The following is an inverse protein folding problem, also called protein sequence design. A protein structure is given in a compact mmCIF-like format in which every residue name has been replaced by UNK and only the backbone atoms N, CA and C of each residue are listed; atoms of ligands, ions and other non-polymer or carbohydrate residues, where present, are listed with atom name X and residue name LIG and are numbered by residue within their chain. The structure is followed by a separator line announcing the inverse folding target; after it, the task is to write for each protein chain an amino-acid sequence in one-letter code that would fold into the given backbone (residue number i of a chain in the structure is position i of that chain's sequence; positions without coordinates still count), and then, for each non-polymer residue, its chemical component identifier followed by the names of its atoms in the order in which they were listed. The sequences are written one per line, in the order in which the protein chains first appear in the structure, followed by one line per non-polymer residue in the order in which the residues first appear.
data_IF_775466749347
#
_entry.id   IF_775466749347
#
_cell.length_a   1.000
_cell.length_b   1.000
_cell.length_c   1.000
_cell.angle_alpha   90.00
_cell.angle_beta   90.00
_cell.angle_gamma   90.00
#
_symmetry.space_group_name_H-M   'P 1'
#
loop_
_entity.id
_entity.type
_entity.pdbx_description
1 polymer ?
#
# COMPACT_ATOMS: atom_id res chain seq x y z
N UNK A 1 -25.94 21.66 32.22
CA UNK A 1 -24.89 22.07 32.16
C UNK A 1 -23.83 20.80 31.63
N UNK A 2 -23.77 20.52 31.08
CA UNK A 2 -22.62 19.32 30.14
C UNK A 2 -22.38 20.10 28.67
N UNK A 3 -21.81 20.93 28.92
CA UNK A 3 -21.04 21.38 27.46
C UNK A 3 -20.08 20.29 26.73
N UNK A 4 -20.58 19.20 26.31
CA UNK A 4 -19.28 18.36 25.73
C UNK A 4 -18.69 18.78 24.75
N UNK A 5 -17.29 19.44 24.60
CA UNK A 5 -16.48 19.76 23.85
C UNK A 5 -16.64 18.92 22.71
N UNK A 6 -17.39 19.95 21.33
CA UNK A 6 -17.60 19.57 20.31
C UNK A 6 -16.26 19.25 19.27
N UNK A 7 -15.03 19.61 19.77
CA UNK A 7 -13.55 20.68 19.25
C UNK A 7 -12.31 19.41 19.07
N UNK A 8 -12.63 18.28 19.34
CA UNK A 8 -11.94 17.15 19.26
C UNK A 8 -11.59 16.58 18.26
N UNK A 9 -10.84 16.33 17.19
CA UNK A 9 -10.98 15.65 16.40
C UNK A 9 -11.53 14.05 16.46
N UNK A 10 -11.84 13.36 16.76
CA UNK A 10 -12.31 12.24 17.29
C UNK A 10 -11.00 11.18 17.67
N UNK A 11 -10.28 10.69 18.38
CA UNK A 11 -9.04 9.83 18.31
C UNK A 11 -9.27 9.29 17.40
N UNK A 12 -10.16 8.35 16.46
CA UNK A 12 -9.91 7.61 15.12
C UNK A 12 -9.38 8.56 13.73
N UNK A 13 -9.98 9.73 14.50
CA UNK A 13 -9.72 10.75 12.67
C UNK A 13 -7.84 10.86 12.88
N UNK A 14 -7.33 11.31 13.95
CA UNK A 14 -5.90 11.45 14.45
C UNK A 14 -5.12 10.44 13.81
N UNK A 15 -5.64 9.30 14.49
CA UNK A 15 -5.18 7.64 14.21
C UNK A 15 -5.81 6.87 12.57
N UNK A 16 -6.77 8.02 11.94
CA UNK A 16 -6.54 7.50 10.33
C UNK A 16 -5.78 8.47 9.60
N UNK A 17 -5.37 9.40 9.87
CA UNK A 17 -4.08 10.45 9.25
C UNK A 17 -2.63 9.97 9.58
N UNK A 18 -3.11 9.19 10.70
CA UNK A 18 -1.28 8.53 10.95
C UNK A 18 -0.57 7.53 10.13
N UNK A 19 -2.20 6.77 10.18
CA UNK A 19 -2.21 5.94 9.34
C UNK A 19 -1.68 5.76 7.97
N UNK A 20 -2.58 6.98 7.17
CA UNK A 20 -2.08 7.70 5.46
C UNK A 20 -0.64 8.03 5.87
N UNK A 21 0.17 8.39 7.03
CA UNK A 21 1.31 9.00 7.43
C UNK A 21 2.22 7.94 7.21
N UNK A 22 1.76 7.09 7.52
CA UNK A 22 2.65 5.50 7.15
C UNK A 22 3.38 5.13 5.60
N UNK A 23 2.59 5.83 4.85
CA UNK A 23 2.97 5.31 3.39
C UNK A 23 4.22 5.99 2.51
N UNK A 24 4.36 7.70 2.86
CA UNK A 24 5.36 8.33 3.07
C UNK A 24 6.88 8.08 3.63
N UNK A 25 6.19 7.91 4.80
CA UNK A 25 7.03 7.32 6.00
C UNK A 25 8.06 5.52 5.30
N UNK A 26 7.05 4.77 4.82
CA UNK A 26 7.35 3.54 4.54
C UNK A 26 8.29 3.75 2.75
N UNK A 27 7.81 4.83 1.84
CA UNK A 27 8.81 5.09 0.81
C UNK A 27 9.58 5.63 1.04
N UNK A 28 10.15 6.97 2.11
CA UNK A 28 11.00 7.20 2.49
C UNK A 28 11.83 6.41 3.19
N UNK A 29 11.83 5.07 3.80
CA UNK A 29 12.36 4.52 4.60
C UNK A 29 12.60 3.44 3.02
N UNK A 30 12.18 2.88 2.01
CA UNK A 30 12.26 2.06 1.64
C UNK A 30 13.47 2.90 0.34
N UNK A 31 13.27 4.31 0.11
CA UNK A 31 14.46 4.62 -0.82
C UNK A 31 15.84 4.59 -0.02
N UNK A 32 15.65 4.67 0.89
CA UNK A 32 16.97 5.23 2.05
C UNK A 32 17.47 3.91 1.76
N UNK A 33 16.99 2.32 2.09
CA UNK A 33 17.53 1.24 2.16
C UNK A 33 18.00 0.60 0.94
N UNK A 34 16.98 0.93 -0.10
CA UNK A 34 17.96 0.21 -1.54
C UNK A 34 18.59 1.22 -2.26
N UNK A 35 18.90 2.53 -1.81
CA UNK A 35 20.07 3.49 -2.00
C UNK A 35 21.39 2.91 -1.35
N UNK A 36 20.96 2.58 0.06
CA UNK A 36 22.37 2.17 1.03
C UNK A 36 22.77 0.73 0.50
N UNK A 37 21.79 -0.15 0.10
CA UNK A 37 21.97 -1.69 -0.69
C UNK A 37 22.56 -1.47 -1.87
N UNK A 38 23.03 -0.53 -2.80
CA UNK A 38 23.07 -0.30 -4.00
C UNK A 38 22.38 -0.75 -5.22
N UNK A 39 21.43 -1.11 -5.05
CA UNK A 39 20.19 -1.56 -5.78
C UNK A 39 19.71 -0.65 -6.60
N UNK A 40 19.83 0.50 -6.99
CA UNK A 40 19.48 1.76 -7.78
C UNK A 40 20.38 2.28 -8.37
N UNK A 41 20.10 2.05 -9.92
CA UNK A 41 19.23 0.73 -10.80
C UNK A 41 19.40 -0.22 -10.29
N UNK A 42 18.95 -1.21 -10.65
CA UNK A 42 18.67 -2.98 -10.03
C UNK A 42 19.85 -3.43 -10.70
N UNK A 43 20.47 -4.37 -10.07
CA UNK A 43 21.70 -4.73 -11.24
C UNK A 43 20.99 -5.78 -12.39
N UNK A 44 21.98 -5.90 -13.14
CA UNK A 44 21.86 -7.51 -13.97
C UNK A 44 21.50 -8.62 -13.91
N UNK A 45 20.46 -9.29 -14.50
CA UNK A 45 20.20 -10.38 -14.15
C UNK A 45 21.45 -11.91 -14.84
N UNK A 46 22.33 -11.24 -15.48
CA UNK A 46 23.53 -11.69 -16.04
C UNK A 46 24.36 -11.90 -15.45
N UNK A 47 24.83 -11.60 -14.63
CA UNK A 47 26.13 -11.46 -13.35
C UNK A 47 25.86 -13.15 -13.42
N UNK A 48 27.04 -13.41 -13.75
CA UNK A 48 27.05 -14.86 -12.85
C UNK A 48 27.31 -15.00 -11.34
N UNK A 49 27.45 -16.02 -11.05
CA UNK A 49 27.75 -16.13 -9.58
C UNK A 49 28.94 -16.23 -8.69
N UNK A 50 30.20 -15.57 -9.62
CA UNK A 50 31.08 -15.28 -8.89
C UNK A 50 31.08 -13.76 -9.14
N UNK A 51 30.50 -12.79 -9.85
CA UNK A 51 30.33 -11.60 -9.63
C UNK A 51 29.01 -11.55 -8.83
N UNK A 52 27.96 -11.77 -8.18
CA UNK A 52 27.14 -11.62 -8.06
C UNK A 52 27.64 -11.89 -6.24
N UNK A 53 28.53 -12.35 -5.91
CA UNK A 53 29.36 -13.12 -5.01
C UNK A 53 30.44 -12.08 -4.27
N UNK A 54 31.21 -11.70 -5.15
CA UNK A 54 31.91 -10.67 -5.23
C UNK A 54 31.38 -9.24 -4.96
N UNK A 55 30.13 -8.82 -5.86
CA UNK A 55 29.50 -7.64 -5.45
C UNK A 55 29.04 -7.45 -3.89
N UNK A 56 28.59 -8.53 -3.43
CA UNK A 56 28.05 -8.82 -2.21
C UNK A 56 29.23 -8.54 -1.16
N UNK A 57 30.51 -9.44 -1.18
CA UNK A 57 31.60 -9.73 -0.54
C UNK A 57 32.03 -7.98 -0.35
N UNK A 58 32.17 -7.17 -1.29
CA UNK A 58 32.77 -5.73 -1.31
C UNK A 58 31.83 -4.87 -0.59
N UNK A 59 30.27 -4.75 -0.48
CA UNK A 59 29.34 -3.75 -0.01
C UNK A 59 28.56 -4.87 0.79
N UNK A 60 29.28 -5.67 1.76
CA UNK A 60 28.08 -6.83 2.62
C UNK A 60 27.68 -5.67 3.59
N UNK A 61 28.41 -5.16 4.37
CA UNK A 61 27.55 -4.52 5.45
C UNK A 61 26.60 -3.17 4.72
N UNK A 62 27.07 -2.60 3.80
CA UNK A 62 26.23 -1.49 3.26
C UNK A 62 24.69 -2.28 3.03
N UNK A 63 24.85 -3.25 2.03
CA UNK A 63 23.49 -4.40 1.37
C UNK A 63 22.88 -4.82 2.73
N UNK A 64 23.50 -5.01 4.19
CA UNK A 64 23.07 -5.45 5.12
C UNK A 64 21.95 -4.80 5.94
N UNK A 65 22.62 -3.36 5.80
CA UNK A 65 21.97 -2.40 6.46
C UNK A 65 20.73 -1.53 5.81
N UNK A 66 21.31 -1.82 4.49
CA UNK A 66 19.79 -1.20 3.63
C UNK A 66 19.00 -1.66 3.42
N UNK A 67 19.05 -3.49 3.08
CA UNK A 67 18.01 -4.45 3.35
C UNK A 67 16.99 -4.32 4.77
N UNK A 68 18.12 -4.31 5.74
CA UNK A 68 17.21 -4.25 6.92
C UNK A 68 16.29 -2.81 7.61
N UNK A 69 17.22 -1.83 6.99
CA UNK A 69 15.73 -0.56 6.35
C UNK A 69 14.61 -0.83 6.00
N UNK A 70 14.78 -1.51 4.69
CA UNK A 70 13.20 -2.02 3.53
C UNK A 70 12.46 -2.80 4.56
N UNK A 71 13.16 -4.09 5.19
CA UNK A 71 12.54 -4.69 6.10
C UNK A 71 12.09 -4.12 6.89
N UNK A 72 12.21 -3.19 7.56
CA UNK A 72 11.83 -2.37 9.20
C UNK A 72 11.05 -1.04 8.47
N UNK A 73 10.86 -1.43 7.10
CA UNK A 73 9.40 -0.19 6.24
C UNK A 73 8.17 -1.27 5.98
N UNK A 74 8.57 -2.69 5.64
CA UNK A 74 7.16 -3.27 4.95
C UNK A 74 6.19 -3.21 6.13
N UNK A 75 6.05 -3.04 7.39
CA UNK A 75 5.01 -3.59 8.28
C UNK A 75 4.32 -1.89 8.51
N UNK A 76 4.55 -0.87 8.07
CA UNK A 76 4.27 0.84 7.54
C UNK A 76 3.17 0.95 6.25
N UNK A 77 3.12 -0.35 5.48
CA UNK A 77 2.24 -0.42 4.16
C UNK A 77 0.78 -0.99 5.02
N UNK A 78 0.86 -1.86 5.77
CA UNK A 78 -0.35 -2.18 6.48
C UNK A 78 -1.34 -0.92 7.07
N UNK A 79 -0.30 -0.40 7.81
CA UNK A 79 -1.41 0.90 8.28
C UNK A 79 -1.81 1.74 6.92
N UNK A 80 -1.45 2.23 6.02
CA UNK A 80 -1.67 2.55 4.80
C UNK A 80 -2.71 1.91 3.95
N UNK A 81 -2.60 0.46 3.67
CA UNK A 81 -3.16 -0.03 3.10
C UNK A 81 -4.82 -0.39 3.71
N UNK A 82 -4.69 -0.40 5.17
CA UNK A 82 -5.64 0.11 5.82
C UNK A 82 -6.86 0.78 5.69
N UNK A 83 -5.74 2.40 5.39
CA UNK A 83 -6.91 3.57 5.20
C UNK A 83 -7.62 3.35 3.85
N UNK A 84 -7.24 2.47 2.50
CA UNK A 84 -8.18 2.50 2.07
C UNK A 84 -9.14 1.29 2.36
N UNK A 85 -9.03 0.66 3.06
CA UNK A 85 -10.29 -0.31 3.15
C UNK A 85 -11.19 0.48 3.86
N UNK A 86 -11.16 1.18 4.95
CA UNK A 86 -11.81 2.27 5.86
C UNK A 86 -12.53 3.12 5.12
N UNK A 87 -12.25 3.71 3.89
CA UNK A 87 -12.98 4.57 2.96
C UNK A 87 -13.99 3.78 2.14
N UNK A 88 -13.20 2.40 1.46
CA UNK A 88 -14.15 1.34 0.87
C UNK A 88 -15.05 0.79 1.66
N UNK A 89 -15.15 0.64 2.91
CA UNK A 89 -16.12 0.48 3.93
C UNK A 89 -17.59 1.48 3.52
N UNK A 90 -17.09 2.41 3.45
CA UNK A 90 -17.89 3.16 3.36
C UNK A 90 -18.78 3.23 2.03
N UNK A 91 -18.52 3.52 0.55
CA UNK A 91 -18.51 2.93 -0.43
C UNK A 91 -19.57 1.73 -0.25
N UNK A 92 -19.45 0.73 0.25
CA UNK A 92 -20.14 -0.45 -0.09
C UNK A 92 -20.86 -0.63 1.18
N UNK A 93 -20.91 -0.31 2.36
CA UNK A 93 -21.71 -0.32 2.97
C UNK A 93 -22.29 -1.81 3.90
N UNK A 94 -23.14 -2.67 3.73
CA UNK A 94 -23.43 -3.42 5.09
C UNK A 94 -22.72 -4.77 4.09
N UNK A 95 -22.40 -4.76 3.08
CA UNK A 95 -21.15 -6.20 2.17
C UNK A 95 -20.53 -5.89 1.47
N UNK A 96 -19.59 -5.27 2.11
CA UNK A 96 -18.12 -4.75 1.89
C UNK A 96 -17.29 -5.59 0.80
N UNK A 97 -17.48 -6.66 0.24
CA UNK A 97 -16.44 -7.69 0.10
C UNK A 97 -15.86 -6.89 -0.72
N UNK A 98 -15.34 -6.12 -1.50
CA UNK A 98 -14.08 -4.98 -2.05
C UNK A 98 -13.19 -4.98 -1.23
N UNK A 99 -14.20 -4.15 0.16
CA UNK A 99 -13.20 -3.80 0.94
C UNK A 99 -12.36 -4.85 1.87
N UNK A 100 -12.87 -6.06 2.32
CA UNK A 100 -12.52 -6.49 2.64
C UNK A 100 -11.63 -7.29 1.84
N UNK A 101 -11.52 -8.00 0.12
CA UNK A 101 -10.88 -8.50 -0.27
C UNK A 101 -9.79 -7.27 -0.55
N UNK A 102 -9.47 -6.16 -0.41
CA UNK A 102 -8.50 -4.92 -0.01
C UNK A 102 -7.42 -5.31 0.94
N UNK A 103 -8.63 -5.13 2.24
CA UNK A 103 -7.53 -5.33 3.15
C UNK A 103 -6.92 -6.89 3.44
N UNK A 104 -7.06 -8.21 2.71
CA UNK A 104 -6.82 -9.21 2.62
C UNK A 104 -5.26 -9.06 1.57
N UNK A 105 -5.81 -8.50 0.32
CA UNK A 105 -4.87 -8.28 -0.60
C UNK A 105 -3.73 -7.62 0.19
N UNK A 106 -4.02 -6.32 1.35
CA UNK A 106 -2.79 -5.65 1.84
C UNK A 106 -1.83 -6.96 2.62
N UNK A 107 -2.75 -7.02 3.60
CA UNK A 107 -1.59 -8.09 4.53
C UNK A 107 -0.86 -9.04 3.40
N UNK A 108 -1.27 -9.57 2.02
CA UNK A 108 -0.41 -10.17 1.77
C UNK A 108 0.55 -9.65 0.89
N UNK A 109 0.27 -8.42 0.40
CA UNK A 109 1.76 -7.65 -0.15
C UNK A 109 2.30 -7.28 0.95
N UNK A 110 2.33 -7.02 1.99
CA UNK A 110 3.21 -6.66 3.15
C UNK A 110 4.22 -8.06 3.20
N UNK A 111 3.49 -9.22 3.42
CA UNK A 111 4.28 -10.36 3.17
C UNK A 111 4.98 -10.28 2.14
N UNK A 112 4.51 -9.96 0.90
CA UNK A 112 5.19 -10.47 -0.10
C UNK A 112 6.63 -9.41 -0.50
N UNK A 113 6.22 -8.05 0.46
CA UNK A 113 7.62 -7.32 0.55
C UNK A 113 8.43 -7.84 1.17
N UNK A 114 8.53 -8.85 2.43
CA UNK A 114 9.07 -9.41 3.58
C UNK A 114 9.79 -10.43 3.03
N UNK A 115 9.35 -10.95 2.69
CA UNK A 115 9.74 -12.57 1.66
C UNK A 115 10.96 -12.33 1.16
N UNK A 116 11.17 -11.24 -0.30
CA UNK A 116 12.57 -11.21 -1.06
C UNK A 116 13.97 -10.65 0.06
N UNK A 117 13.40 -9.42 1.50
CA UNK A 117 14.26 -9.29 1.77
C UNK A 117 14.80 -10.16 2.60
N UNK A 118 14.05 -11.23 3.45
CA UNK A 118 14.74 -12.31 3.75
C UNK A 118 15.67 -12.86 3.05
N UNK A 119 15.19 -13.47 1.78
CA UNK A 119 16.01 -14.13 0.70
C UNK A 119 17.54 -13.42 0.73
N UNK A 120 17.44 -12.28 0.73
CA UNK A 120 18.72 -11.57 0.61
C UNK A 120 19.27 -11.51 1.61
N UNK A 121 18.79 -11.27 2.60
CA UNK A 121 19.86 -11.00 4.28
C UNK A 121 20.43 -12.57 4.01
N UNK A 122 19.70 -13.37 3.59
CA UNK A 122 20.14 -15.30 3.89
C UNK A 122 21.65 -15.03 2.91
N UNK A 123 21.21 -14.42 1.82
CA UNK A 123 22.16 -14.61 0.49
C UNK A 123 23.88 -13.73 0.77
N UNK A 124 23.76 -12.61 1.85
CA UNK A 124 24.58 -11.73 2.19
C UNK A 124 25.22 -12.35 3.80
N UNK A 125 24.58 -13.36 4.40
CA UNK A 125 24.52 -14.12 5.62
C UNK A 125 26.04 -14.92 6.31
N UNK A 126 26.41 -15.63 5.03
CA UNK A 126 27.71 -16.36 5.36
C UNK A 126 28.89 -15.93 4.01
N UNK A 127 30.17 -15.69 4.96
CA UNK A 127 31.25 -15.35 4.00
C UNK A 127 32.15 -16.39 2.65
N UNK A 128 31.98 -17.66 3.73
CA UNK A 128 32.26 -18.74 2.90
C UNK A 128 31.37 -19.44 2.24
N UNK A 129 30.02 -18.84 1.92
CA UNK A 129 29.35 -19.75 1.27
C UNK A 129 29.39 -19.69 -0.17
N UNK A 130 28.98 -21.15 -0.69
CA UNK A 130 29.48 -21.08 -2.13
C UNK A 130 28.73 -20.09 -3.29
N UNK A 131 29.25 -19.23 -4.06
CA UNK A 131 28.84 -18.61 -5.16
C UNK A 131 27.46 -19.03 -5.70
N UNK A 132 27.22 -20.29 -5.99
CA UNK A 132 25.91 -20.74 -6.94
C UNK A 132 24.88 -20.47 -5.34
N UNK A 133 25.01 -21.06 -5.17
CA UNK A 133 23.99 -21.22 -3.37
C UNK A 133 23.84 -19.28 -2.95
N UNK A 134 24.74 -18.63 -3.19
CA UNK A 134 24.47 -17.18 -2.87
C UNK A 134 23.47 -16.24 -4.17
N UNK A 135 24.21 -16.79 -4.98
CA UNK A 135 23.25 -16.04 -6.56
C UNK A 135 21.87 -17.15 -6.38
N UNK A 136 21.74 -18.40 -6.00
CA UNK A 136 20.20 -19.15 -6.24
C UNK A 136 19.05 -18.23 -5.33
N UNK A 137 19.46 -18.11 -4.05
CA UNK A 137 19.20 -17.06 -3.15
C UNK A 137 19.12 -15.29 -3.33
N UNK A 138 19.84 -14.84 -3.89
CA UNK A 138 20.01 -13.59 -4.74
C UNK A 138 18.73 -13.49 -5.41
N UNK A 139 18.93 -14.40 -7.15
CA UNK A 139 18.00 -14.48 -7.58
C UNK A 139 16.07 -14.49 -7.26
N UNK A 140 16.14 -15.45 -6.44
CA UNK A 140 14.89 -15.78 -5.82
C UNK A 140 14.65 -14.68 -5.18
N UNK A 141 15.10 -13.70 -4.68
CA UNK A 141 14.78 -12.57 -4.04
C UNK A 141 14.24 -11.45 -4.77
N UNK A 142 15.17 -11.37 -6.07
CA UNK A 142 14.14 -10.32 -7.21
C UNK A 142 12.75 -11.40 -7.82
N UNK A 143 13.33 -12.49 -8.39
CA UNK A 143 12.06 -12.66 -8.36
C UNK A 143 10.55 -12.62 -7.22
N UNK A 144 11.01 -12.63 -6.07
CA UNK A 144 9.49 -12.16 -5.16
C UNK A 144 10.13 -11.08 -5.47
N UNK A 145 10.42 -10.15 -5.34
CA UNK A 145 10.32 -9.03 -5.21
C UNK A 145 9.51 -7.90 -6.30
N UNK A 146 10.02 -8.63 -7.73
CA UNK A 146 9.51 -7.70 -8.88
C UNK A 146 8.69 -8.88 -9.93
N UNK A 147 8.44 -10.07 -9.79
CA UNK A 147 7.48 -11.16 -10.34
C UNK A 147 6.00 -11.08 -9.68
N UNK A 148 6.36 -10.90 -8.00
CA UNK A 148 4.51 -11.24 -7.44
C UNK A 148 3.96 -10.16 -7.70
N UNK A 149 3.19 -9.63 -9.01
CA UNK A 149 2.65 -8.21 -9.28
C UNK A 149 1.22 -8.86 -9.68
N UNK A 150 0.63 -9.73 -9.39
CA UNK A 150 -0.79 -10.32 -9.42
C UNK A 150 -1.87 -9.45 -8.00
N UNK A 151 -1.03 -10.00 -7.33
CA UNK A 151 -1.83 -9.17 -5.31
C UNK A 151 -1.75 -7.55 -5.77
N UNK A 152 -0.88 -6.77 -6.78
CA UNK A 152 -0.97 -5.16 -6.62
C UNK A 152 -1.86 -5.17 -7.76
N UNK A 153 -2.01 -5.64 -9.13
CA UNK A 153 -2.74 -6.13 -9.93
C UNK A 153 -4.39 -5.90 -9.73
N UNK A 154 -4.52 -6.72 -8.85
CA UNK A 154 -5.92 -7.27 -8.43
C UNK A 154 -5.99 -5.98 -7.11
N UNK A 155 -5.20 -5.61 -6.30
CA UNK A 155 -5.71 -4.17 -5.13
C UNK A 155 -6.09 -2.99 -5.98
N UNK A 156 -5.00 -2.93 -7.42
CA UNK A 156 -5.65 -1.65 -7.81
C UNK A 156 -6.72 -1.70 -8.82
N UNK A 157 -6.94 -2.75 -9.21
CA UNK A 157 -8.35 -2.97 -10.10
C UNK A 157 -10.15 -3.01 -9.01
N UNK A 158 -9.43 -3.94 -7.39
CA UNK A 158 -10.63 -3.45 -6.93
C UNK A 158 -11.16 -2.34 -6.36
N UNK A 159 -9.70 -1.69 -5.80
CA UNK A 159 -9.93 0.00 -5.81
C UNK A 159 -10.70 0.68 -6.65
N UNK A 160 -9.84 0.51 -7.63
CA UNK A 160 -10.53 1.23 -8.86
C UNK A 160 -12.34 0.86 -9.29
N UNK A 161 -12.38 -0.29 -9.03
CA UNK A 161 -13.84 -0.98 -9.32
C UNK A 161 -14.73 0.09 -8.13
N UNK A 162 -14.23 0.11 -6.79
CA UNK A 162 -15.06 0.49 -5.53
C UNK A 162 -15.01 1.96 -5.64
N UNK A 163 -14.48 2.64 -6.42
CA UNK A 163 -14.39 3.53 -6.65
C UNK A 163 -15.81 4.36 -7.91
N UNK A 164 -15.54 3.64 -8.84
CA UNK A 164 -17.06 3.65 -10.05
C UNK A 164 -17.75 3.58 -9.40
N UNK A 165 -18.17 2.13 -8.61
CA UNK A 165 -19.54 1.72 -8.29
C UNK A 165 -20.04 2.72 -7.13
N UNK A 166 -19.50 3.48 -6.49
CA UNK A 166 -19.69 4.77 -5.64
C UNK A 166 -20.79 5.41 -6.36
N UNK A 167 -22.28 5.38 -5.71
CA UNK A 167 -23.22 5.96 -6.48
C UNK A 167 -24.06 7.37 -5.67
N UNK A 168 -22.75 8.02 -4.67
CA UNK A 168 -23.42 9.25 -3.82
C UNK A 168 -23.32 10.18 -4.66
N UNK A 169 -24.43 10.85 -4.14
CA UNK A 169 -24.49 12.34 -4.56
C UNK A 169 -22.76 13.02 -4.63
N UNK A 170 -22.53 13.48 -3.26
CA UNK A 170 -21.02 13.33 -3.61
C UNK A 170 -20.08 12.19 -3.46
N UNK A 171 -19.37 10.89 -4.47
CA UNK A 171 -18.50 10.17 -4.06
C UNK A 171 -17.73 10.75 -3.06
N UNK A 172 -17.07 9.65 -2.01
CA UNK A 172 -15.20 9.82 -1.28
C UNK A 172 -14.51 10.01 -2.65
N UNK A 173 -14.32 9.32 -3.65
CA UNK A 173 -12.81 9.59 -4.64
C UNK A 173 -13.53 9.99 -5.75
N UNK A 174 -13.30 10.74 -6.38
CA UNK A 174 -13.51 11.69 -7.53
C UNK A 174 -13.38 10.24 -8.89
N UNK A 175 -14.38 10.06 -9.66
CA UNK A 175 -14.02 9.09 -10.47
C UNK A 175 -12.93 8.74 -11.46
N UNK A 176 -12.14 9.40 -11.69
CA UNK A 176 -11.12 9.36 -12.73
C UNK A 176 -9.93 8.99 -11.64
N UNK A 177 -9.68 9.04 -10.47
CA UNK A 177 -8.95 8.02 -9.28
C UNK A 177 -9.08 6.95 -9.91
N UNK A 178 -10.62 6.53 -10.04
CA UNK A 178 -10.59 4.97 -9.84
C UNK A 178 -10.25 4.54 -11.75
N UNK A 179 -10.30 5.48 -12.83
CA UNK A 179 -10.02 5.15 -14.20
C UNK A 179 -8.89 4.49 -14.42
N UNK A 180 -7.74 5.94 -13.53
CA UNK A 180 -6.49 5.67 -13.03
C UNK A 180 -5.68 4.57 -12.55
N UNK A 181 -6.42 4.01 -11.44
CA UNK A 181 -6.12 2.94 -10.38
C UNK A 181 -6.65 1.07 -11.88
N UNK A 182 -7.47 1.27 -11.90
CA UNK A 182 -7.48 0.48 -13.39
C UNK A 182 -6.56 0.60 -14.42
N UNK A 183 -6.84 1.36 -14.51
CA UNK A 183 -5.09 1.78 -15.94
C UNK A 183 -3.61 1.61 -15.25
N UNK A 184 -3.55 1.80 -14.35
CA UNK A 184 -2.34 1.46 -13.33
C UNK A 184 -2.58 -0.24 -13.70
N UNK A 185 -3.25 -0.63 -12.70
CA UNK A 185 -3.37 -2.04 -13.05
C UNK A 185 -2.47 -2.78 -13.99
N UNK A 186 -3.01 -2.37 -15.66
CA UNK A 186 -2.86 -2.98 -16.75
C UNK A 186 -1.33 -2.58 -17.12
N UNK A 187 -0.78 -1.29 -16.22
CA UNK A 187 0.53 -0.91 -16.81
C UNK A 187 1.27 -1.89 -16.27
N UNK A 188 1.30 -2.70 -14.92
CA UNK A 188 1.90 -2.94 -13.96
C UNK A 188 2.25 -5.05 -15.11
N UNK A 189 0.76 -5.49 -15.71
CA UNK A 189 0.99 -6.82 -16.11
C UNK A 189 2.26 -7.10 -16.92
N UNK A 190 2.89 -6.26 -17.55
CA UNK A 190 4.14 -6.69 -18.39
C UNK A 190 5.10 -7.68 -17.48
N UNK A 191 5.19 -6.67 -15.80
CA UNK A 191 6.16 -7.36 -15.61
C UNK A 191 6.29 -8.86 -14.62
N UNK A 192 4.69 -9.24 -14.60
CA UNK A 192 4.86 -10.57 -14.64
C UNK A 192 5.58 -11.65 -15.86
N UNK A 193 5.56 -11.15 -16.56
CA UNK A 193 6.63 -12.23 -17.64
C UNK A 193 8.15 -11.89 -17.49
N UNK A 194 8.19 -11.21 -16.43
CA UNK A 194 9.79 -10.91 -16.02
C UNK A 194 11.06 -12.46 -16.77
N UNK A 195 10.25 -13.35 -15.93
CA UNK A 195 10.69 -15.07 -16.07
C UNK A 195 11.63 -15.48 -17.08
N UNK A 196 10.67 -15.02 -18.73
CA UNK A 196 10.97 -15.05 -19.75
C UNK A 196 11.95 -14.61 -20.14
N UNK A 197 12.72 -13.07 -19.64
CA UNK A 197 13.26 -12.43 -20.34
C UNK A 197 14.69 -12.26 -19.46
N UNK A 198 16.22 -12.36 -19.69
CA UNK A 198 17.37 -12.44 -18.93
C UNK A 198 17.55 -10.84 -20.09
N UNK A 199 17.63 -10.23 -20.75
CA UNK A 199 18.19 -9.08 -21.81
C UNK A 199 16.93 -8.31 -22.09
N UNK A 200 16.70 -7.12 -22.17
CA UNK A 200 15.93 -6.15 -22.76
C UNK A 200 15.30 -5.74 -22.26
N UNK A 201 13.83 -5.48 -23.02
CA UNK A 201 12.50 -4.32 -21.83
C UNK A 201 12.33 -5.22 -20.76
N UNK A 202 12.05 -6.35 -21.25
CA UNK A 202 11.21 -7.68 -19.78
C UNK A 202 12.05 -7.86 -19.11
N UNK A 203 13.84 -7.45 -19.43
CA UNK A 203 14.39 -8.31 -18.36
C UNK A 203 14.16 -7.54 -16.88
N UNK A 204 14.60 -7.63 -15.54
CA UNK A 204 14.29 -7.42 -14.28
C UNK A 204 14.34 -5.76 -14.67
N UNK A 205 15.91 -5.24 -14.88
CA UNK A 205 16.62 -4.20 -14.81
C UNK A 205 15.90 -3.51 -16.42
N UNK A 206 15.14 -3.90 -16.91
CA UNK A 206 14.75 -3.37 -18.28
C UNK A 206 13.63 -2.08 -17.93
N UNK A 207 13.27 -1.62 -18.89
CA UNK A 207 12.12 -0.30 -18.92
C UNK A 207 10.53 -1.10 -18.58
N UNK A 208 10.41 -2.18 -18.83
CA UNK A 208 8.97 -2.34 -18.38
C UNK A 208 8.68 -3.29 -17.21
N UNK A 209 9.96 -4.18 -17.05
CA UNK A 209 9.75 -4.52 -15.61
C UNK A 209 10.34 -3.47 -14.39
N UNK A 210 11.57 -2.80 -14.34
CA UNK A 210 11.88 -1.94 -13.89
C UNK A 210 10.80 -0.24 -13.56
N UNK A 211 11.81 -0.07 -14.40
CA UNK A 211 10.92 1.92 -14.79
C UNK A 211 9.54 2.28 -14.52
N UNK A 212 8.60 1.37 -15.14
CA UNK A 212 7.30 1.56 -15.85
C UNK A 212 6.55 1.34 -14.47
N UNK A 213 7.04 0.12 -13.61
CA UNK A 213 6.43 0.25 -12.17
C UNK A 213 6.82 1.05 -11.44
N UNK A 214 7.87 1.74 -11.16
CA UNK A 214 8.10 2.52 -10.30
C UNK A 214 7.98 4.25 -11.15
N UNK A 215 7.93 4.08 -12.03
CA UNK A 215 6.51 5.74 -12.78
C UNK A 215 5.78 5.41 -11.73
N UNK A 216 5.10 3.98 -12.20
CA UNK A 216 3.02 3.48 -11.73
C UNK A 216 3.15 3.80 -10.43
N UNK A 217 3.48 3.28 -9.83
CA UNK A 217 4.16 3.60 -8.15
C UNK A 217 3.79 5.38 -7.58
N UNK A 218 4.67 5.66 -8.68
CA UNK A 218 4.45 6.81 -8.05
C UNK A 218 3.36 8.02 -8.72
N UNK A 219 2.71 7.37 -9.38
CA UNK A 219 1.48 8.30 -10.15
C UNK A 219 0.78 7.91 -9.69
N UNK A 220 0.63 6.44 -9.10
CA UNK A 220 -0.42 5.89 -7.85
C UNK A 220 -0.43 6.70 -6.37
N UNK A 221 0.70 6.93 -6.21
CA UNK A 221 0.80 7.15 -4.57
C UNK A 221 0.02 8.61 -4.13
N UNK A 222 0.84 9.49 -5.26
CA UNK A 222 0.43 11.13 -5.19
C UNK A 222 -0.70 10.85 -5.04
N UNK A 223 -1.66 10.84 -6.03
CA UNK A 223 -3.51 11.00 -6.12
C UNK A 223 -3.88 10.64 -4.68
N UNK A 224 -3.65 8.97 -4.63
CA UNK A 224 -4.53 8.68 -3.73
C UNK A 224 -3.83 8.87 -2.21
N UNK A 225 -2.56 9.33 -2.17
CA UNK A 225 -2.25 9.75 -0.35
C UNK A 225 -3.13 10.90 -0.41
N UNK A 226 -3.29 11.95 -1.36
CA UNK A 226 -3.84 13.06 -1.44
C UNK A 226 -5.20 13.06 -1.04
N UNK A 227 -5.87 11.83 -1.78
CA UNK A 227 -7.62 11.58 -1.94
C UNK A 227 -7.68 10.97 -0.61
N UNK A 228 -7.01 10.11 0.30
CA UNK A 228 -7.17 9.30 0.96
C UNK A 228 -7.42 10.62 2.48
N UNK A 229 -6.07 11.59 2.52
CA UNK A 229 -6.38 12.21 3.46
C UNK A 229 -7.83 13.21 3.68
N UNK A 230 -8.00 13.69 2.00
CA UNK A 230 -9.50 14.63 1.86
C UNK A 230 -10.85 13.46 2.26
N UNK A 231 -10.42 12.49 1.86
CA UNK A 231 -11.53 11.26 2.35
C UNK A 231 -11.96 11.58 4.02
N UNK A 232 -11.05 11.46 4.88
CA UNK A 232 -10.59 11.49 6.11
C UNK A 232 -11.53 12.27 6.77
N UNK A 233 -11.05 13.87 6.16
CA UNK A 233 -11.31 14.81 6.33
C UNK A 233 -12.94 15.34 6.48
N UNK A 234 -13.61 14.76 5.18
CA UNK A 234 -15.24 14.91 4.82
C UNK A 234 -15.75 13.87 5.32
N UNK A 235 -15.14 12.53 5.97
CA UNK A 235 -15.95 12.09 7.19
C UNK A 235 -16.67 12.73 8.54
N UNK A 236 -15.68 13.80 8.31
CA UNK A 236 -16.11 14.54 10.05
C UNK A 236 -17.41 15.00 9.51
N UNK A 237 -18.08 15.58 8.38
CA UNK A 237 -18.85 16.63 7.91
C UNK A 237 -20.29 15.44 8.47
N UNK A 238 -20.00 13.80 7.47
CA UNK A 238 -20.63 12.98 8.15
C UNK A 238 -21.24 13.06 9.33
N UNK A 239 -20.50 12.75 10.83
CA UNK A 239 -20.22 12.49 12.01
C UNK A 239 -21.18 13.63 12.25
N UNK A 240 -21.37 14.81 12.37
CA UNK A 240 -21.45 16.16 12.25
C UNK A 240 -23.41 15.88 11.98
N UNK A 241 -23.50 15.66 10.99
CA UNK A 241 -24.98 15.57 10.35
C UNK A 241 -25.64 14.29 11.43
N UNK A 242 -24.98 12.86 11.54
CA UNK A 242 -25.56 12.37 12.22
C UNK A 242 -25.94 12.72 13.82
N UNK A 243 -24.93 13.89 14.75
CA UNK A 243 -25.14 14.11 15.75
C UNK A 243 -26.24 15.18 15.67
N UNK A 244 -26.50 15.84 14.49
CA UNK A 244 -27.59 16.93 15.04
C UNK A 244 -28.83 15.57 14.39
N UNK A 245 -28.61 14.98 13.63
CA UNK A 245 -30.08 13.78 13.46
C UNK A 245 -30.88 13.39 14.87
N UNK A 246 -29.98 13.10 15.05
CA UNK A 246 -29.86 12.33 16.78
C UNK A 246 -30.65 13.30 17.70
N UNK A 247 -29.86 14.63 17.99
CA UNK A 247 -29.97 15.58 18.34
C UNK A 247 -32.07 15.60 17.96
N UNK A 248 -32.47 16.04 17.00
CA UNK A 248 -34.02 15.76 16.49
C UNK A 248 -34.31 14.83 16.59
N UNK A 249 -33.64 13.68 16.65
CA UNK A 249 -34.99 12.41 16.55
C UNK A 249 -35.00 12.49 18.52
N UNK A 250 -33.93 12.78 19.49
CA UNK A 250 -34.09 12.83 20.89
C UNK A 250 -35.55 14.22 21.09
N UNK A 251 -35.56 15.51 19.91
CA UNK A 251 -36.30 16.03 20.35
C UNK A 251 -37.54 15.77 20.20
N UNK A 252 -37.49 15.41 18.82
CA UNK A 252 -39.30 14.79 18.62
C UNK A 252 -39.50 13.44 19.28
N UNK A 253 -39.06 12.66 20.11
CA UNK A 253 -39.16 11.38 21.27
C UNK A 253 -39.92 12.46 22.37
N UNK A 254 -38.77 13.31 22.95
CA UNK A 254 -39.52 14.33 23.79
C UNK A 254 -40.67 15.33 23.85
N UNK A 255 -40.88 15.45 22.50
CA UNK A 255 -42.26 16.27 22.51
C UNK A 255 -43.75 14.96 22.39
N UNK A 256 -43.05 13.97 21.61
CA UNK A 256 -44.06 12.79 21.83
C UNK A 256 -44.35 12.30 23.36
N UNK A 257 -43.49 12.47 24.01
CA UNK A 257 -43.31 11.86 25.48
C UNK A 257 -44.82 12.54 26.19
N UNK A 258 -44.32 14.00 26.05
CA UNK A 258 -45.28 15.40 26.03
C UNK A 258 -46.84 15.48 25.75
N UNK A 259 -46.91 14.72 24.47
CA UNK A 259 -48.57 14.96 24.29
C UNK A 259 -48.91 13.23 24.11
N UNK A 260 -48.40 12.11 24.28
CA UNK A 260 -48.84 11.01 24.98
C UNK A 260 -48.30 11.02 26.36
N UNK A 261 -49.02 11.22 27.35
CA UNK A 261 -48.73 11.04 28.74
C UNK A 261 -49.72 9.59 28.64
N UNK A 262 -48.64 8.84 29.16
CA UNK A 262 -49.23 7.46 29.47
C UNK A 262 -50.65 7.51 29.60
N UNK A 263 -51.89 6.68 29.08
CA UNK A 263 -52.79 6.16 29.70
C UNK A 263 -52.22 4.79 30.01
#
# INVERSE_FOLDING_TARGET
MVAHNADKAGPSRIVQKACVWAGPLMGALFVVGFVEAGFFPPPSPNQSAAEVAAMIDQHRAAIRIGIVICLASCPLLMPFLASFTIQMLRIEGLRPILAYTQLALGALATVEFVIPYVFMLVSTYRADQHPDVTRALYDISWFFFLGVVSTFVLQLAIFGVAVLIDRRPEPIFPRWLGYVNLWLAITFVPASFLVFFKTGPLAWNGVLVWWVPVFSFLLWFLPNFVFLLRAIDADRDDDVSITRLLREVNGLRARIDTLSPSA
#
